data_IF_600933717761
#
_entry.id   IF_600933717761
#
_cell.length_a   1.000
_cell.length_b   1.000
_cell.length_c   1.000
_cell.angle_alpha   90.00
_cell.angle_beta   90.00
_cell.angle_gamma   90.00
#
_symmetry.space_group_name_H-M   'P 1'
#
loop_
_entity.id
_entity.type
_entity.pdbx_description
1 polymer ?
#
# COMPACT_ATOMS: atom_id res chain seq x y z
N UNK A 1 54.82 46.66 54.23
CA UNK A 1 54.98 45.20 54.05
C UNK A 1 53.26 44.61 53.51
N UNK A 2 53.27 43.55 53.14
CA UNK A 2 52.03 42.93 51.98
C UNK A 2 51.50 41.87 53.11
N UNK A 3 49.89 42.07 53.61
CA UNK A 3 49.50 40.50 53.61
C UNK A 3 48.25 41.60 53.45
N UNK A 4 47.60 40.97 51.92
CA UNK A 4 46.61 39.88 51.60
C UNK A 4 45.10 39.34 52.21
N UNK A 5 44.22 40.64 51.58
CA UNK A 5 42.52 40.34 51.43
C UNK A 5 42.39 39.17 50.78
N UNK A 6 41.56 37.82 51.10
CA UNK A 6 41.39 36.77 49.52
C UNK A 6 39.85 37.22 49.67
N UNK A 7 39.64 37.85 48.55
CA UNK A 7 38.30 37.96 47.79
C UNK A 7 37.78 36.03 47.19
N UNK A 8 36.72 35.43 47.79
CA UNK A 8 36.33 34.07 47.42
C UNK A 8 35.24 34.73 46.36
N UNK A 9 35.62 34.14 45.27
CA UNK A 9 35.11 34.04 43.79
C UNK A 9 33.74 33.09 43.40
N UNK A 10 32.61 33.34 43.90
CA UNK A 10 31.75 32.25 43.50
C UNK A 10 31.20 32.31 42.08
N UNK A 11 31.59 30.87 41.78
CA UNK A 11 31.41 31.34 40.04
C UNK A 11 29.59 30.56 39.73
N UNK A 12 28.87 31.36 39.30
CA UNK A 12 27.82 31.03 39.33
C UNK A 12 28.01 30.28 37.55
N UNK A 13 27.69 28.70 37.94
CA UNK A 13 27.27 28.19 36.55
C UNK A 13 26.10 28.19 36.11
N UNK A 14 26.02 29.31 34.74
CA UNK A 14 24.80 29.16 34.05
C UNK A 14 24.49 28.18 33.55
N UNK A 15 23.40 27.31 33.85
CA UNK A 15 22.87 25.96 33.60
C UNK A 15 21.92 25.73 31.81
N UNK A 16 22.64 26.26 30.67
CA UNK A 16 22.32 26.79 29.72
C UNK A 16 21.07 25.77 28.98
N UNK A 17 19.77 26.32 29.15
CA UNK A 17 18.85 25.66 28.53
C UNK A 17 18.62 25.33 27.21
N UNK A 18 18.96 24.52 26.51
CA UNK A 18 19.00 24.22 25.09
C UNK A 18 17.41 24.01 24.95
N UNK A 19 17.08 24.48 23.59
CA UNK A 19 15.77 24.39 23.57
C UNK A 19 15.97 23.00 22.95
N UNK A 20 15.08 21.51 23.14
CA UNK A 20 14.62 20.42 21.95
C UNK A 20 14.05 20.69 20.99
N UNK A 21 14.84 21.01 20.05
CA UNK A 21 14.33 20.92 18.59
C UNK A 21 13.75 19.93 18.98
N UNK A 22 12.34 19.37 18.40
CA UNK A 22 11.87 17.92 18.33
C UNK A 22 12.33 18.22 16.64
N UNK A 23 13.00 16.99 16.11
CA UNK A 23 13.17 16.16 14.77
C UNK A 23 12.28 16.14 14.26
N UNK A 24 11.56 16.92 13.77
CA UNK A 24 10.56 16.94 12.22
C UNK A 24 11.31 15.81 11.46
N UNK A 25 11.27 14.49 11.29
CA UNK A 25 11.49 13.30 10.79
C UNK A 25 11.11 13.92 9.32
N UNK A 26 12.16 14.73 8.30
CA UNK A 26 11.69 14.96 7.16
C UNK A 26 11.48 13.40 6.31
N UNK A 27 10.19 12.91 6.50
CA UNK A 27 9.52 12.07 5.22
C UNK A 27 10.03 12.10 3.87
N UNK A 28 11.33 11.57 3.47
CA UNK A 28 11.94 12.01 2.46
C UNK A 28 10.28 11.76 1.47
N UNK A 29 10.47 12.39 0.31
CA UNK A 29 9.60 12.42 -0.81
C UNK A 29 10.05 10.93 -1.66
N UNK A 30 9.35 10.14 -0.68
CA UNK A 30 9.60 8.47 -1.71
C UNK A 30 8.41 8.30 -2.50
N UNK A 31 8.34 8.52 -3.45
CA UNK A 31 6.82 8.10 -4.01
C UNK A 31 6.79 6.47 -3.98
N UNK A 32 6.24 5.61 -3.49
CA UNK A 32 6.78 4.49 -4.39
C UNK A 32 5.69 3.84 -5.13
N UNK A 33 6.26 2.90 -5.84
CA UNK A 33 5.14 2.38 -7.15
C UNK A 33 4.21 1.48 -6.30
N UNK A 34 3.02 1.67 -7.21
CA UNK A 34 1.99 0.96 -6.61
C UNK A 34 1.90 -0.81 -7.31
N UNK A 35 1.82 -1.83 -6.39
CA UNK A 35 1.58 -2.75 -7.31
C UNK A 35 0.63 -3.82 -6.95
N UNK A 36 -0.48 -4.29 -7.66
CA UNK A 36 -1.31 -4.99 -6.98
C UNK A 36 -1.57 -6.36 -8.12
N UNK A 37 -1.18 -6.95 -7.22
CA UNK A 37 -1.65 -8.47 -7.49
C UNK A 37 -3.06 -9.24 -7.63
N UNK A 38 -3.32 -9.56 -8.44
CA UNK A 38 -4.83 -10.39 -8.64
C UNK A 38 -4.52 -11.76 -8.95
N UNK A 39 -4.97 -12.42 -7.55
CA UNK A 39 -4.73 -13.95 -7.26
C UNK A 39 -6.28 -14.79 -6.80
N UNK A 40 -6.23 -15.77 -6.85
CA UNK A 40 -6.88 -16.65 -6.31
C UNK A 40 -6.35 -18.13 -5.68
N UNK A 41 -6.49 -18.30 -4.46
CA UNK A 41 -6.39 -19.89 -3.70
C UNK A 41 -6.79 -20.91 -4.37
N UNK A 42 -7.32 -20.44 -5.30
CA UNK A 42 -8.05 -21.76 -5.93
C UNK A 42 -7.22 -21.91 -7.42
N UNK A 43 -6.15 -20.52 -7.85
CA UNK A 43 -5.79 -20.58 -9.09
C UNK A 43 -4.31 -21.43 -9.25
N UNK A 44 -4.21 -22.37 -9.83
CA UNK A 44 -3.07 -23.37 -9.47
C UNK A 44 -1.55 -22.69 -9.43
N UNK A 45 -1.40 -21.26 -11.06
CA UNK A 45 -0.43 -21.03 -11.40
C UNK A 45 -0.04 -19.59 -10.22
N UNK A 46 -0.81 -19.22 -9.45
CA UNK A 46 -0.83 -18.25 -8.61
C UNK A 46 0.19 -17.98 -7.42
N UNK A 47 0.43 -19.15 -7.16
CA UNK A 47 1.69 -19.18 -5.79
C UNK A 47 2.39 -18.72 -6.26
N UNK A 48 3.45 -18.54 -7.12
CA UNK A 48 4.77 -18.44 -7.76
C UNK A 48 4.60 -16.71 -7.74
N UNK A 49 3.62 -16.31 -8.01
CA UNK A 49 3.36 -14.62 -7.81
C UNK A 49 2.64 -14.37 -6.46
N UNK A 50 2.55 -15.06 -5.89
CA UNK A 50 2.16 -14.58 -4.63
C UNK A 50 3.45 -14.53 -3.60
N UNK A 51 4.37 -15.37 -3.59
CA UNK A 51 5.75 -15.27 -3.17
C UNK A 51 6.46 -14.10 -3.53
N UNK A 52 6.17 -13.95 -5.12
CA UNK A 52 7.26 -12.48 -5.81
C UNK A 52 6.62 -11.42 -5.15
N UNK A 53 4.99 -10.83 -4.99
CA UNK A 53 4.20 -10.26 -3.85
C UNK A 53 4.83 -10.02 -2.29
N UNK A 54 4.95 -11.30 -1.91
CA UNK A 54 5.34 -10.96 -0.58
C UNK A 54 6.93 -10.27 -0.69
N UNK A 55 7.52 -10.76 -1.60
CA UNK A 55 8.93 -10.23 -1.90
C UNK A 55 9.19 -8.59 -1.92
N UNK A 56 8.41 -8.23 -2.70
CA UNK A 56 7.80 -6.70 -2.88
C UNK A 56 7.22 -6.01 -1.58
N UNK A 57 6.47 -6.70 -0.89
CA UNK A 57 6.26 -6.07 0.26
C UNK A 57 6.86 -5.72 1.71
N UNK A 58 8.25 -6.64 1.40
CA UNK A 58 9.10 -5.69 2.33
C UNK A 58 10.60 -4.61 1.84
N UNK A 59 9.66 -3.86 0.70
CA UNK A 59 10.77 -3.12 0.02
C UNK A 59 9.47 -1.73 0.73
N UNK A 60 10.80 -0.71 0.99
CA UNK A 60 9.99 0.80 1.41
C UNK A 60 9.62 1.39 -0.54
N UNK A 61 10.01 0.71 -1.07
CA UNK A 61 10.00 1.87 -2.50
C UNK A 61 9.10 0.72 -3.18
N UNK A 62 8.17 0.53 -2.75
CA UNK A 62 7.31 -0.81 -3.56
C UNK A 62 5.94 -0.80 -2.33
N UNK A 63 4.72 0.28 -2.69
CA UNK A 63 3.16 -0.83 -1.87
C UNK A 63 2.96 -1.79 -2.45
N UNK A 64 2.67 -3.07 -2.04
CA UNK A 64 2.57 -4.46 -2.81
C UNK A 64 0.97 -4.48 -2.09
N UNK A 65 -0.15 -4.57 -2.72
CA UNK A 65 -1.38 -5.09 -2.80
C UNK A 65 -1.97 -6.42 -3.15
N UNK A 66 -2.46 -7.19 -2.03
CA UNK A 66 -3.30 -8.57 -2.94
C UNK A 66 -4.69 -8.44 -2.80
N UNK A 67 -5.21 -8.86 -3.94
CA UNK A 67 -6.43 -8.49 -4.40
C UNK A 67 -7.04 -10.24 -4.92
N UNK A 68 -7.69 -10.56 -4.35
CA UNK A 68 -8.45 -11.98 -4.33
C UNK A 68 -9.69 -12.27 -4.88
N UNK A 69 -9.64 -12.45 -6.33
CA UNK A 69 -10.60 -12.71 -7.01
C UNK A 69 -11.60 -13.55 -7.09
N UNK A 70 -13.07 -13.67 -6.71
CA UNK A 70 -13.73 -14.54 -6.76
C UNK A 70 -14.10 -15.53 -7.84
N UNK A 71 -13.99 -15.19 -9.07
CA UNK A 71 -14.64 -16.14 -10.30
C UNK A 71 -13.86 -17.57 -10.08
N UNK A 72 -13.05 -17.87 -9.37
CA UNK A 72 -12.42 -19.21 -9.32
C UNK A 72 -13.30 -19.80 -8.21
N UNK A 73 -14.34 -19.22 -7.27
CA UNK A 73 -14.89 -19.96 -5.96
C UNK A 73 -15.69 -21.28 -6.49
N UNK A 74 -16.20 -20.74 -7.81
CA UNK A 74 -17.54 -21.52 -8.59
C UNK A 74 -16.87 -23.31 -8.96
N UNK A 75 -15.50 -23.47 -9.12
CA UNK A 75 -14.48 -24.00 -10.06
C UNK A 75 -14.35 -25.19 -8.98
N UNK A 76 -14.93 -26.67 -9.75
CA UNK A 76 -14.92 -28.03 -9.32
C UNK A 76 -13.78 -28.90 -9.91
N UNK A 77 -12.73 -29.66 -9.10
CA UNK A 77 -11.49 -29.83 -9.88
C UNK A 77 -11.58 -31.86 -9.19
N UNK A 78 -12.19 -31.96 -10.53
CA UNK A 78 -11.95 -33.74 -10.21
C UNK A 78 -12.47 -33.91 -8.69
N UNK A 79 -11.62 -35.07 -8.33
CA UNK A 79 -11.74 -35.62 -6.96
C UNK A 79 -11.13 -34.54 -5.76
N UNK A 80 -10.43 -33.43 -6.40
CA UNK A 80 -9.45 -32.52 -5.32
C UNK A 80 -11.24 -31.41 -4.92
N UNK A 81 -12.05 -31.36 -5.31
CA UNK A 81 -13.35 -31.10 -5.46
C UNK A 81 -13.29 -29.34 -5.19
N UNK A 82 -14.02 -28.81 -4.78
CA UNK A 82 -13.99 -26.95 -4.53
C UNK A 82 -13.48 -26.59 -3.16
N UNK A 83 -12.95 -25.67 -3.66
CA UNK A 83 -11.84 -24.49 -2.90
C UNK A 83 -12.56 -23.23 -3.08
N UNK A 84 -13.43 -22.58 -2.20
CA UNK A 84 -13.83 -20.96 -2.26
C UNK A 84 -12.74 -20.43 -1.07
N UNK A 85 -11.96 -19.43 -2.28
CA UNK A 85 -11.18 -18.71 -1.38
C UNK A 85 -11.55 -17.96 -0.32
N UNK A 86 -10.99 -18.02 0.50
CA UNK A 86 -11.29 -16.92 2.23
C UNK A 86 -11.30 -15.33 2.01
N UNK A 87 -10.93 -15.20 1.00
CA UNK A 87 -10.12 -13.94 0.83
C UNK A 87 -10.73 -13.06 -0.40
N UNK A 88 -11.52 -14.37 -1.47
CA UNK A 88 -12.10 -13.45 -2.46
C UNK A 88 -13.01 -12.22 -2.38
N UNK A 89 -13.28 -11.43 -3.04
CA UNK A 89 -14.60 -10.88 -2.83
C UNK A 89 -14.84 -10.35 -4.46
N UNK A 90 -15.68 -9.93 -4.31
CA UNK A 90 -16.46 -9.44 -6.45
C UNK A 90 -15.94 -7.94 -5.83
N UNK A 91 -15.61 -7.14 -5.31
CA UNK A 91 -15.05 -5.99 -5.29
C UNK A 91 -13.70 -5.95 -5.73
N UNK A 92 -13.02 -6.83 -5.31
CA UNK A 92 -11.61 -7.47 -6.18
C UNK A 92 -11.20 -7.97 -7.49
N UNK A 93 -12.88 -8.80 -7.96
CA UNK A 93 -12.97 -8.95 -9.44
C UNK A 93 -13.48 -7.84 -10.11
N UNK A 94 -14.21 -7.31 -9.42
CA UNK A 94 -14.51 -5.39 -10.22
C UNK A 94 -13.37 -4.70 -10.48
N UNK A 95 -12.69 -4.29 -9.45
CA UNK A 95 -11.17 -3.75 -9.56
C UNK A 95 -10.65 -4.16 -10.64
N UNK A 96 -10.55 -5.42 -10.93
CA UNK A 96 -9.44 -6.41 -11.54
C UNK A 96 -10.37 -5.99 -13.42
N UNK A 97 -11.44 -6.05 -13.22
CA UNK A 97 -12.05 -5.85 -14.47
C UNK A 97 -12.32 -4.58 -15.06
N UNK A 98 -12.01 -3.12 -14.36
CA UNK A 98 -12.04 -1.86 -14.93
C UNK A 98 -10.29 -1.99 -15.01
N UNK A 99 -9.26 -1.85 -14.85
CA UNK A 99 -8.17 -2.16 -14.71
C UNK A 99 -7.78 -3.17 -16.27
N UNK A 100 -8.69 -4.11 -16.87
CA UNK A 100 -8.21 -4.84 -17.86
C UNK A 100 -9.20 -3.80 -18.99
N UNK A 101 -10.31 -2.97 -18.97
CA UNK A 101 -10.77 -2.14 -20.03
C UNK A 101 -10.27 -0.41 -20.15
N UNK A 102 -9.22 -0.51 -19.26
CA UNK A 102 -8.78 1.07 -18.83
C UNK A 102 -7.04 1.08 -19.29
N UNK A 103 -6.37 -0.10 -19.28
CA UNK A 103 -5.26 -0.39 -19.84
C UNK A 103 -4.95 -1.31 -21.06
N UNK A 104 -3.67 -0.60 -21.67
CA UNK A 104 -3.22 -1.10 -22.87
C UNK A 104 -2.75 -2.59 -22.44
N UNK A 105 -3.26 -3.74 -23.10
CA UNK A 105 -3.07 -5.44 -22.44
C UNK A 105 -4.12 -6.43 -23.15
N UNK A 106 -4.40 -7.63 -22.25
CA UNK A 106 -5.00 -8.60 -22.24
C UNK A 106 -6.61 -8.16 -22.97
N UNK A 107 -7.45 -7.15 -22.22
CA UNK A 107 -8.62 -6.36 -22.39
C UNK A 107 -9.33 -7.87 -21.52
N UNK A 108 -8.98 -8.98 -20.28
CA UNK A 108 -9.71 -9.84 -19.91
C UNK A 108 -8.82 -9.83 -18.86
N UNK A 109 -10.01 -10.55 -17.73
CA UNK A 109 -8.99 -10.88 -15.93
C UNK A 109 -8.75 -12.30 -16.70
N UNK A 110 -7.61 -12.14 -15.64
CA UNK A 110 -6.53 -13.87 -15.80
C UNK A 110 -6.31 -13.57 -14.54
N UNK A 111 -5.72 -14.72 -13.94
CA UNK A 111 -4.66 -14.75 -12.98
C UNK A 111 -3.43 -15.65 -13.19
N UNK A 112 -2.14 -15.71 -12.39
CA UNK A 112 -1.90 -14.86 -12.10
C UNK A 112 -1.36 -13.04 -12.62
N UNK A 113 -2.23 -11.93 -12.38
CA UNK A 113 -1.95 -10.89 -13.41
C UNK A 113 -1.62 -9.93 -12.03
N UNK A 114 -0.65 -8.41 -12.26
CA UNK A 114 0.14 -8.03 -11.79
C UNK A 114 -0.26 -6.48 -12.14
N UNK A 115 -0.63 -5.18 -11.75
CA UNK A 115 -0.45 -3.74 -12.30
C UNK A 115 0.27 -2.95 -11.66
N UNK A 116 0.99 -2.18 -12.53
CA UNK A 116 1.69 -1.04 -11.64
C UNK A 116 1.30 0.14 -11.98
N UNK A 117 1.63 0.60 -10.69
CA UNK A 117 0.68 2.38 -10.73
C UNK A 117 -0.64 2.21 -11.46
N UNK A 118 -1.53 1.75 -12.09
CA UNK A 118 -2.45 1.66 -12.71
C UNK A 118 -2.07 2.13 -14.08
N UNK A 119 -0.86 1.51 -14.47
CA UNK A 119 -0.56 2.23 -16.11
C UNK A 119 -0.09 1.23 -16.73
N UNK A 120 0.35 -0.02 -16.24
CA UNK A 120 0.61 -1.04 -16.94
C UNK A 120 0.35 -2.45 -16.33
N UNK A 121 0.37 -3.93 -16.86
CA UNK A 121 -0.36 -4.92 -16.28
C UNK A 121 1.00 -5.80 -17.08
N UNK A 122 1.43 -7.11 -16.15
CA UNK A 122 1.71 -8.19 -16.62
C UNK A 122 1.84 -9.47 -15.73
N UNK A 123 2.16 -10.92 -16.00
CA UNK A 123 1.70 -12.20 -15.80
C UNK A 123 2.65 -12.25 -14.90
N UNK A 124 1.89 -12.41 -13.52
CA UNK A 124 2.67 -11.74 -11.70
C UNK A 124 3.36 -13.01 -11.54
N UNK A 125 3.60 -14.26 -11.87
CA UNK A 125 4.72 -15.26 -11.75
C UNK A 125 6.06 -15.52 -12.85
N UNK A 126 5.92 -13.90 -13.48
CA UNK A 126 7.14 -13.99 -14.62
C UNK A 126 8.16 -12.91 -14.00
N UNK A 127 9.08 -13.10 -12.92
CA UNK A 127 9.64 -12.80 -11.97
C UNK A 127 10.62 -11.78 -13.40
N UNK A 128 11.06 -11.54 -14.09
CA UNK A 128 11.69 -10.88 -14.96
C UNK A 128 10.82 -10.02 -15.65
N UNK A 129 9.55 -10.12 -16.00
CA UNK A 129 8.45 -9.15 -16.60
C UNK A 129 8.20 -7.89 -15.70
N UNK A 130 8.19 -8.62 -14.13
CA UNK A 130 7.85 -8.11 -12.89
C UNK A 130 8.49 -7.25 -12.77
N UNK A 131 10.00 -7.06 -12.71
CA UNK A 131 11.00 -6.72 -12.59
C UNK A 131 11.33 -5.49 -13.70
N UNK A 132 11.14 -5.65 -14.72
CA UNK A 132 10.94 -4.89 -15.57
C UNK A 132 9.98 -3.69 -15.96
N UNK A 133 8.82 -4.30 -15.33
CA UNK A 133 7.59 -3.44 -15.06
C UNK A 133 7.66 -1.99 -13.73
N UNK A 134 8.18 -3.05 -13.09
CA UNK A 134 8.54 -2.03 -11.61
C UNK A 134 9.57 -1.17 -12.05
N UNK A 135 10.56 -1.10 -13.17
CA UNK A 135 12.16 -0.61 -13.45
C UNK A 135 11.41 0.98 -14.66
N UNK A 136 10.35 0.34 -15.20
CA UNK A 136 9.96 1.51 -16.25
C UNK A 136 8.68 2.35 -14.94
N UNK A 137 7.84 1.93 -14.49
CA UNK A 137 7.34 2.91 -13.20
C UNK A 137 7.88 3.49 -12.67
N UNK A 138 9.33 3.21 -12.08
CA UNK A 138 10.09 3.82 -11.47
C UNK A 138 11.10 5.02 -12.59
N UNK A 139 11.22 4.47 -13.40
CA UNK A 139 11.57 5.77 -14.27
C UNK A 139 10.74 6.28 -15.35
N UNK A 140 9.44 6.46 -15.36
CA UNK A 140 8.31 7.36 -15.42
C UNK A 140 7.52 8.67 -14.49
N UNK A 141 8.87 9.49 -14.76
CA UNK A 141 9.26 10.88 -14.11
C UNK A 141 7.81 11.47 -14.07
N UNK A 142 6.80 11.06 -14.51
CA UNK A 142 5.52 11.73 -14.34
C UNK A 142 5.79 12.93 -12.77
N UNK A 143 4.89 14.07 -13.15
CA UNK A 143 4.56 14.52 -11.55
C UNK A 143 3.71 14.10 -11.23
N UNK A 144 3.86 13.49 -9.86
CA UNK A 144 2.92 12.78 -8.62
C UNK A 144 2.95 13.69 -7.81
N UNK A 145 2.05 13.61 -7.18
CA UNK A 145 0.81 13.94 -5.72
C UNK A 145 1.98 13.90 -4.06
N UNK A 146 2.16 14.70 -3.54
CA UNK A 146 2.64 14.22 -2.51
C UNK A 146 1.60 13.69 -1.42
N UNK A 147 1.56 12.34 -0.76
CA UNK A 147 0.43 11.92 0.14
C UNK A 147 1.15 12.04 1.36
N UNK A 148 0.63 12.64 2.21
CA UNK A 148 0.59 12.01 4.19
C UNK A 148 -0.49 11.88 4.89
N UNK A 149 0.03 10.68 5.37
CA UNK A 149 -1.06 9.88 6.43
C UNK A 149 -0.65 10.30 7.62
N UNK A 150 -1.77 10.84 8.40
CA UNK A 150 -0.85 11.20 9.64
C UNK A 150 -1.81 10.46 10.88
N UNK A 151 -2.01 9.85 12.07
CA UNK A 151 -3.21 9.86 12.92
C UNK A 151 -4.07 10.76 13.75
N UNK A 152 -4.86 11.06 13.52
CA UNK A 152 -5.45 12.03 14.45
C UNK A 152 -5.68 12.16 16.23
N UNK A 153 -5.49 13.12 16.65
CA UNK A 153 -5.62 12.83 18.07
C UNK A 153 -6.79 12.48 18.48
N UNK A 154 -7.90 12.59 17.56
CA UNK A 154 -9.15 12.26 18.10
C UNK A 154 -9.91 10.74 17.49
N UNK A 155 -8.27 10.01 17.68
CA UNK A 155 -8.50 8.69 16.40
C UNK A 155 -9.42 8.94 15.15
N UNK A 156 -8.65 7.89 14.48
CA UNK A 156 -8.55 8.44 12.52
C UNK A 156 -7.38 8.65 11.95
N UNK A 157 -7.56 9.20 11.20
CA UNK A 157 -6.66 9.56 10.17
C UNK A 157 -6.56 10.83 9.37
N UNK A 158 -5.78 11.70 9.81
CA UNK A 158 -5.58 12.79 8.64
C UNK A 158 -5.05 12.71 7.29
N UNK A 159 -5.44 12.94 6.10
CA UNK A 159 -4.46 12.44 4.56
C UNK A 159 -4.19 13.76 4.01
N UNK A 160 -3.49 14.17 3.81
CA UNK A 160 -3.03 15.33 3.43
C UNK A 160 -2.49 15.18 1.83
N UNK A 161 -2.77 15.84 0.95
CA UNK A 161 -2.54 15.48 -0.33
C UNK A 161 -2.01 16.97 -1.45
N UNK A 162 -0.71 17.06 -1.81
CA UNK A 162 -0.77 18.28 -2.06
C UNK A 162 0.35 17.85 -3.87
N UNK A 163 0.54 18.80 -4.26
CA UNK A 163 1.48 18.79 -5.56
C UNK A 163 0.37 19.97 -7.06
N UNK A 164 0.99 19.49 -8.12
CA UNK A 164 0.57 20.05 -9.37
C UNK A 164 0.20 18.57 -10.39
N UNK A 165 -0.81 18.72 -10.37
CA UNK A 165 -1.17 17.51 -11.77
C UNK A 165 -2.70 18.36 -12.40
N UNK A 166 -2.39 18.02 -13.42
CA UNK A 166 -3.21 18.14 -14.33
C UNK A 166 -4.94 17.75 -14.71
N UNK A 167 -4.96 16.81 -13.69
CA UNK A 167 -6.19 16.32 -13.74
C UNK A 167 -6.94 15.99 -12.08
N UNK A 168 -7.92 15.72 -12.28
CA UNK A 168 -8.78 15.66 -10.31
C UNK A 168 -9.12 13.88 -11.01
N UNK A 169 -8.55 13.48 -9.37
CA UNK A 169 -8.69 12.27 -8.64
C UNK A 169 -9.26 12.06 -7.65
N UNK A 170 -9.78 10.61 -7.24
CA UNK A 170 -9.76 10.31 -6.25
C UNK A 170 -9.19 9.64 -5.10
N UNK A 171 -9.42 10.10 -4.09
CA UNK A 171 -9.20 9.71 -2.59
C UNK A 171 -8.98 8.13 -2.33
N UNK A 172 -8.30 6.94 -1.95
CA UNK A 172 -9.00 6.15 -1.96
C UNK A 172 -8.18 5.40 -0.57
N UNK A 173 -8.93 4.80 0.49
CA UNK A 173 -7.97 4.23 1.58
C UNK A 173 -8.39 2.63 1.51
N UNK A 174 -7.11 2.11 1.62
CA UNK A 174 -7.27 0.52 1.20
C UNK A 174 -6.43 -0.32 2.65
N UNK A 175 -7.41 -0.60 3.61
CA UNK A 175 -7.47 -1.60 4.57
C UNK A 175 -6.95 -2.92 4.00
N UNK A 176 -6.00 -3.30 4.47
CA UNK A 176 -5.50 -4.36 4.72
C UNK A 176 -4.78 -5.45 5.29
N UNK A 177 -4.77 -6.81 5.40
CA UNK A 177 -4.44 -7.54 6.50
C UNK A 177 -2.79 -7.89 6.34
N UNK A 178 -1.93 -7.27 6.81
CA UNK A 178 -0.23 -7.84 6.61
C UNK A 178 -0.14 -9.20 6.01
N UNK A 179 -0.58 -10.23 6.77
CA UNK A 179 0.36 -11.49 6.65
C UNK A 179 -1.48 -12.31 6.90
N UNK A 180 -1.30 -13.33 6.12
CA UNK A 180 -2.10 -15.03 6.54
C UNK A 180 -1.63 -16.10 5.82
N UNK A 181 -1.61 -17.21 6.38
CA UNK A 181 -1.26 -18.57 5.86
C UNK A 181 -2.76 -19.28 5.78
N UNK A 182 -2.96 -19.74 4.83
CA UNK A 182 -4.31 -20.77 4.55
C UNK A 182 -3.85 -22.32 3.99
N UNK A 183 -3.94 -23.25 4.52
CA UNK A 183 -4.67 -24.39 3.51
C UNK A 183 -5.29 -25.16 3.02
N UNK A 184 -5.42 -24.69 1.64
CA UNK A 184 -6.89 -24.96 0.99
C UNK A 184 -7.19 -26.17 1.37
N UNK A 185 -8.53 -26.78 1.93
CA UNK A 185 -8.95 -27.95 1.45
C UNK A 185 -9.71 -28.88 0.22
N UNK A 186 -9.50 -27.90 -0.19
CA UNK A 186 -10.24 -28.38 -2.13
C UNK A 186 -9.40 -27.88 -3.14
N UNK A 187 -10.00 -27.90 -4.52
CA UNK A 187 -9.17 -27.39 -5.57
C UNK A 187 -7.75 -27.69 -5.98
N UNK A 188 -7.41 -27.24 -6.50
CA UNK A 188 -5.72 -27.57 -7.27
C UNK A 188 -4.57 -27.09 -6.24
N UNK A 189 -4.95 -26.20 -5.23
CA UNK A 189 -4.00 -25.87 -4.35
C UNK A 189 -3.94 -27.07 -3.09
N UNK A 190 -5.17 -27.98 -2.92
CA UNK A 190 -5.72 -28.83 -1.93
C UNK A 190 -4.31 -29.12 -1.02
N UNK A 191 -4.15 -29.30 0.34
CA UNK A 191 -3.13 -28.87 1.00
C UNK A 191 -1.44 -28.45 0.71
N UNK A 192 -1.75 -27.58 0.01
CA UNK A 192 -0.73 -26.52 -0.11
C UNK A 192 -0.44 -25.45 1.32
N UNK A 193 0.68 -25.10 1.88
CA UNK A 193 0.47 -24.19 2.41
C UNK A 193 0.81 -22.62 2.01
N UNK A 194 -0.44 -21.66 1.77
CA UNK A 194 -0.41 -20.53 0.80
C UNK A 194 -0.42 -19.32 2.00
N UNK A 195 1.14 -18.76 1.90
CA UNK A 195 1.09 -17.59 2.39
C UNK A 195 0.47 -16.33 1.55
N UNK A 196 -0.38 -15.51 2.37
CA UNK A 196 -0.59 -14.29 1.24
C UNK A 196 -0.24 -12.74 2.26
N UNK A 197 -0.25 -11.53 1.30
CA UNK A 197 0.60 -10.46 1.98
C UNK A 197 -0.13 -9.61 1.58
N UNK A 198 -0.07 -8.37 2.66
CA UNK A 198 -1.23 -7.21 1.97
C UNK A 198 -2.32 -7.37 1.50
N UNK A 199 -3.32 -8.50 1.77
CA UNK A 199 -4.72 -9.00 1.65
C UNK A 199 -5.51 -8.05 2.04
N UNK A 200 -6.01 -6.94 0.67
CA UNK A 200 -7.06 -5.78 0.64
C UNK A 200 -8.11 -6.53 1.35
N UNK A 201 -8.84 -6.07 1.89
CA UNK A 201 -10.37 -6.28 2.59
C UNK A 201 -11.07 -5.46 2.55
N UNK A 202 -10.57 -4.14 2.47
CA UNK A 202 -11.51 -2.61 1.82
C UNK A 202 -10.93 -2.01 1.07
N UNK A 203 -11.87 -1.25 0.52
CA UNK A 203 -11.15 -0.16 -0.54
C UNK A 203 -12.57 0.58 -0.42
N UNK A 204 -11.71 1.81 -0.29
CA UNK A 204 -13.04 2.91 0.15
C UNK A 204 -12.61 4.39 -0.41
N UNK A 205 -13.44 5.06 -0.80
CA UNK A 205 -13.64 6.12 -1.26
C UNK A 205 -13.39 7.26 -0.51
N UNK A 206 -12.38 8.27 0.19
CA UNK A 206 -12.55 9.38 1.52
C UNK A 206 -12.70 10.43 1.04
N UNK A 207 -12.25 10.75 -0.43
CA UNK A 207 -12.31 12.23 -0.80
C UNK A 207 -12.20 12.17 -2.23
N UNK A 208 -11.94 13.45 -2.48
CA UNK A 208 -11.51 13.75 -3.85
C UNK A 208 -10.66 14.83 -3.98
N UNK A 209 -9.53 15.13 -5.35
CA UNK A 209 -8.57 15.96 -5.12
C UNK A 209 -9.29 16.73 -6.64
N UNK A 210 -8.89 17.99 -5.98
CA UNK A 210 -9.82 19.00 -7.31
C UNK A 210 -8.75 19.79 -8.05
N UNK A 211 -7.11 19.40 -7.83
CA UNK A 211 -6.49 20.81 -8.66
C UNK A 211 -5.50 21.10 -7.60
N UNK A 212 -6.04 21.48 -6.06
CA UNK A 212 -5.55 22.29 -4.71
C UNK A 212 -5.16 21.88 -3.92
N UNK A 213 -4.08 21.46 -3.13
CA UNK A 213 -3.42 20.95 -1.70
C UNK A 213 -4.74 20.65 -0.76
N UNK A 214 -5.23 19.82 -0.35
CA UNK A 214 -6.06 19.00 0.50
C UNK A 214 -5.96 18.58 1.33
N UNK A 215 -6.66 18.61 2.38
CA UNK A 215 -6.79 17.97 3.48
C UNK A 215 -8.09 16.58 4.13
N UNK A 216 -7.66 15.57 4.38
CA UNK A 216 -9.05 14.69 4.53
C UNK A 216 -8.96 14.34 5.38
N UNK A 217 -10.34 13.99 6.39
CA UNK A 217 -10.76 13.80 7.79
C UNK A 217 -11.40 12.33 8.06
N UNK A 218 -10.47 10.99 8.00
CA UNK A 218 -11.21 9.32 8.50
C UNK A 218 -10.98 8.97 9.60
N UNK A 219 -11.93 10.05 10.28
CA UNK A 219 -12.34 9.60 12.05
C UNK A 219 -12.85 8.49 12.31
N UNK A 220 -13.34 7.95 11.37
CA UNK A 220 -14.22 6.58 11.52
C UNK A 220 -13.00 5.47 10.82
N UNK A 221 -11.75 5.77 10.87
CA UNK A 221 -10.68 4.73 10.95
C UNK A 221 -10.25 4.10 12.18
N UNK A 222 -10.46 2.69 12.09
CA UNK A 222 -9.86 1.76 13.34
C UNK A 222 -8.48 1.20 12.91
N UNK A 223 -7.79 1.21 14.23
CA UNK A 223 -6.44 0.66 13.54
C UNK A 223 -6.36 -0.51 14.68
N UNK A 224 -5.95 -1.89 13.75
CA UNK A 224 -6.25 -3.54 14.24
C UNK A 224 -5.00 -3.94 13.81
N UNK A 225 -4.63 -5.09 15.13
CA UNK A 225 -3.57 -5.50 14.90
C UNK A 225 -3.74 -6.75 13.69
N UNK A 226 -2.30 -6.76 13.25
CA UNK A 226 -2.08 -7.55 12.02
C UNK A 226 -2.90 -6.93 10.58
N UNK A 227 -3.41 -5.48 10.79
CA UNK A 227 -4.08 -4.87 9.73
C UNK A 227 -2.81 -3.62 9.66
N UNK A 228 -3.23 -3.18 8.51
CA UNK A 228 -2.35 -1.85 8.11
C UNK A 228 -3.30 -1.47 6.84
N UNK A 229 -2.83 -0.18 6.67
CA UNK A 229 -3.60 0.51 4.64
C UNK A 229 -2.54 1.49 4.59
N UNK A 230 -3.18 1.88 3.47
CA UNK A 230 -2.67 2.73 2.10
C UNK A 230 -3.53 3.44 1.99
N UNK A 231 -3.21 4.82 1.50
CA UNK A 231 -3.65 6.12 0.81
C UNK A 231 -3.11 5.88 -0.81
N UNK A 232 -4.45 5.85 -2.01
CA UNK A 232 -3.89 5.90 -3.26
C UNK A 232 -4.90 7.20 -3.58
N UNK A 233 -4.18 7.71 -4.64
CA UNK A 233 -4.83 9.34 -5.18
C UNK A 233 -4.50 8.85 -6.25
N UNK A 234 -5.88 8.43 -6.62
CA UNK A 234 -5.64 7.43 -8.53
C UNK A 234 -7.10 8.45 -9.22
N UNK A 235 -6.32 8.54 -10.22
CA UNK A 235 -7.88 9.22 -11.29
C UNK A 235 -8.88 8.00 -11.38
N UNK A 236 -9.97 8.88 -11.78
CA UNK A 236 -10.93 8.03 -11.72
C UNK A 236 -11.87 6.57 -12.85
N UNK A 237 -10.64 7.05 -13.71
CA UNK A 237 -10.45 5.94 -14.89
C UNK A 237 -9.74 4.58 -14.34
N UNK A 238 -9.49 4.34 -13.03
CA UNK A 238 -8.89 3.26 -12.04
C UNK A 238 -7.20 3.39 -12.64
N UNK A 239 -6.72 4.74 -12.95
CA UNK A 239 -5.15 4.79 -13.61
C UNK A 239 -5.10 6.26 -14.31
N UNK A 240 -3.64 7.01 -14.40
CA UNK A 240 -2.97 6.40 -13.15
C UNK A 240 -3.30 7.09 -11.87
N UNK A 241 -1.84 5.66 -10.80
CA UNK A 241 -1.82 6.47 -9.63
C UNK A 241 -1.20 7.55 -9.29
N UNK A 242 -1.75 8.29 -9.32
CA UNK A 242 -0.71 9.84 -9.26
C UNK A 242 -0.18 10.12 -7.91
N UNK A 243 -0.52 9.54 -6.60
CA UNK A 243 0.07 9.65 -5.72
C UNK A 243 -0.22 8.74 -4.53
N UNK A 244 0.90 8.22 -3.59
CA UNK A 244 0.67 6.91 -2.72
C UNK A 244 1.25 6.80 -1.24
N UNK A 245 0.40 6.86 -0.23
CA UNK A 245 1.21 6.76 1.07
C UNK A 245 0.82 5.53 2.35
N UNK A 246 1.81 4.73 2.78
CA UNK A 246 1.36 3.78 3.78
C UNK A 246 0.62 4.97 5.03
N UNK A 247 -0.68 4.05 5.34
CA UNK A 247 -0.91 4.81 7.04
C UNK A 247 0.29 4.66 7.90
N UNK A 248 0.51 5.21 9.24
CA UNK A 248 1.32 5.21 10.30
C UNK A 248 1.28 3.86 10.65
N UNK A 249 2.43 3.19 11.12
CA UNK A 249 2.33 2.20 11.66
C UNK A 249 1.71 2.58 13.48
N UNK A 250 1.04 1.74 13.77
CA UNK A 250 0.30 1.47 15.11
C UNK A 250 2.13 1.23 16.11
N UNK A 251 1.96 2.98 16.89
CA UNK A 251 3.25 2.58 18.06
C UNK A 251 3.24 1.22 18.55
N UNK A 252 4.39 0.22 19.14
CA UNK A 252 4.45 -0.53 19.25
C UNK A 252 4.64 -0.30 21.13
#
# INVERSE_FOLDING_TARGET
MKRYLQAAVLSFAALGILPHGGAVAEQGNNQPTVVELFTSQSCYSCPPAEKILGELAQRDDIIALEHHVDYWDSLVYGSAGRWKDIFSSPESTERQRRYNNALPGRGYSYTPQMVFDGKSETVGNRKRAVKSEIKKAQTDIAKRLSVAVAPLVSGGLSITVDGEIGQEAGIWLFHYKKEQAVQPTGGENKGKNLVNHNIVREVRRVGDWTGEAATVEVADYKFEDGFSCVVLVQSERLGPVMGAARCPALAS
#
